data_IF_597258928836
#
_entry.id   IF_597258928836
#
_cell.length_a   1.000
_cell.length_b   1.000
_cell.length_c   1.000
_cell.angle_alpha   90.00
_cell.angle_beta   90.00
_cell.angle_gamma   90.00
#
_symmetry.space_group_name_H-M   'P 1'
#
loop_
_entity.id
_entity.type
_entity.pdbx_description
1 polymer ?
#
# COMPACT_ATOMS: atom_id res chain seq x y z
N UNK A 1 27.15 8.29 14.26
CA UNK A 1 26.22 7.23 14.22
C UNK A 1 24.89 7.67 13.97
N UNK A 2 24.91 6.95 13.17
CA UNK A 2 23.11 7.02 12.35
C UNK A 2 22.18 6.39 13.06
N UNK A 3 21.04 7.66 13.35
CA UNK A 3 19.95 6.85 14.60
C UNK A 3 19.34 5.28 14.38
N UNK A 4 19.07 4.47 15.17
CA UNK A 4 18.46 3.29 13.81
C UNK A 4 17.06 4.04 13.45
N UNK A 5 16.75 2.96 12.41
CA UNK A 5 15.47 3.35 11.36
C UNK A 5 14.62 3.21 11.80
N UNK A 6 13.59 4.31 12.50
CA UNK A 6 12.35 3.91 12.98
C UNK A 6 11.60 2.46 11.98
N UNK A 7 11.11 1.75 12.71
CA UNK A 7 10.19 0.89 12.01
C UNK A 7 9.27 0.28 13.69
N UNK A 8 8.19 0.64 13.56
CA UNK A 8 7.98 0.70 15.67
C UNK A 8 6.30 0.10 15.05
N UNK A 9 5.60 0.61 13.96
CA UNK A 9 4.17 0.45 13.65
C UNK A 9 3.75 -1.12 13.01
N UNK A 10 2.88 -1.40 13.54
CA UNK A 10 2.92 -3.47 12.45
C UNK A 10 1.02 -3.25 12.63
N UNK A 11 0.92 -3.17 11.43
CA UNK A 11 -0.91 -2.48 11.67
C UNK A 11 -1.60 -4.17 11.49
N UNK A 12 -0.97 -5.29 11.14
CA UNK A 12 -1.19 -6.56 11.24
C UNK A 12 -0.53 -7.24 11.89
N UNK A 13 -1.23 -8.53 12.67
CA UNK A 13 -0.77 -8.88 14.01
C UNK A 13 -1.22 -10.40 14.13
N UNK A 14 -0.86 -11.82 14.27
CA UNK A 14 -1.77 -13.02 14.26
C UNK A 14 -1.10 -13.35 15.33
N UNK A 15 -1.88 -13.80 16.42
CA UNK A 15 -1.74 -14.55 17.57
C UNK A 15 -2.70 -14.99 18.49
N UNK A 16 -2.80 -15.77 18.87
CA UNK A 16 -3.29 -16.84 19.42
C UNK A 16 -4.19 -17.45 18.68
N UNK A 17 -4.52 -17.42 17.37
CA UNK A 17 -5.44 -18.25 16.41
C UNK A 17 -6.25 -16.61 16.29
N UNK A 18 -6.02 -15.41 16.33
CA UNK A 18 -6.58 -14.28 15.76
C UNK A 18 -5.86 -13.34 15.50
N UNK A 19 -6.33 -12.89 14.42
CA UNK A 19 -6.03 -11.84 13.08
C UNK A 19 -6.38 -10.46 13.77
N UNK A 20 -5.00 -9.54 14.50
CA UNK A 20 -5.66 -8.26 15.42
C UNK A 20 -4.87 -7.00 13.72
N UNK A 21 -6.17 -6.40 13.78
CA UNK A 21 -5.78 -5.36 12.75
C UNK A 21 -5.62 -3.92 13.96
N UNK A 22 -4.81 -3.04 13.14
CA UNK A 22 -5.44 -1.87 13.53
C UNK A 22 -6.63 -1.09 12.76
N UNK A 23 -7.06 -0.54 12.94
CA UNK A 23 -8.60 0.75 12.55
C UNK A 23 -8.03 1.62 12.24
N UNK A 24 -7.58 1.52 11.03
CA UNK A 24 -7.14 2.90 10.41
C UNK A 24 -8.30 3.97 10.03
N UNK A 25 -10.03 3.50 10.20
CA UNK A 25 -10.89 4.37 10.27
C UNK A 25 -10.61 5.13 11.28
N UNK A 26 -10.51 4.98 12.44
CA UNK A 26 -10.56 5.41 13.96
C UNK A 26 -8.72 6.83 13.73
N UNK A 27 -8.21 6.43 12.88
CA UNK A 27 -6.92 7.18 13.16
C UNK A 27 -7.33 8.72 12.87
N UNK A 28 -6.46 9.67 13.15
CA UNK A 28 -5.67 9.83 13.96
C UNK A 28 -6.04 9.81 15.71
N UNK A 29 -7.68 9.83 15.44
CA UNK A 29 -8.32 10.26 16.99
C UNK A 29 -8.06 8.81 18.21
N UNK A 30 -8.29 8.15 17.52
CA UNK A 30 -8.22 6.79 18.17
C UNK A 30 -7.31 5.64 17.52
N UNK A 31 -6.46 5.13 18.58
CA UNK A 31 -5.66 4.28 17.71
C UNK A 31 -6.34 2.67 18.39
N UNK A 32 -6.93 1.64 17.70
CA UNK A 32 -7.57 1.08 17.99
C UNK A 32 -7.49 -0.17 17.57
N UNK A 33 -6.83 -1.44 17.90
CA UNK A 33 -6.55 -2.87 17.36
C UNK A 33 -7.85 -3.67 17.44
N UNK A 34 -8.34 -4.52 16.51
CA UNK A 34 -9.71 -4.98 16.54
C UNK A 34 -9.38 -6.59 16.48
N UNK A 35 -9.63 -7.37 16.99
CA UNK A 35 -9.32 -9.14 17.19
C UNK A 35 -10.30 -9.72 16.31
N UNK A 36 -9.84 -10.80 15.09
CA UNK A 36 -10.33 -11.53 14.14
C UNK A 36 -10.64 -12.87 14.52
N UNK A 37 -12.00 -13.54 14.33
CA UNK A 37 -11.34 -15.13 14.58
C UNK A 37 -12.33 -15.84 12.96
N UNK A 38 -12.93 -15.08 12.17
CA UNK A 38 -13.47 -15.97 11.37
C UNK A 38 -13.08 -14.85 9.85
N UNK A 39 -13.23 -15.73 8.61
CA UNK A 39 -12.77 -14.89 7.20
C UNK A 39 -13.84 -14.08 6.56
N UNK A 40 -15.15 -13.95 7.51
CA UNK A 40 -16.19 -13.39 6.61
C UNK A 40 -15.74 -11.70 7.50
N UNK A 41 -15.82 -11.50 8.81
CA UNK A 41 -15.53 -10.74 9.38
C UNK A 41 -13.87 -9.81 8.91
N UNK A 42 -13.06 -10.86 8.85
CA UNK A 42 -11.64 -10.31 7.74
C UNK A 42 -11.83 -9.74 6.28
N UNK A 43 -13.34 -10.24 5.44
CA UNK A 43 -13.37 -9.40 4.32
C UNK A 43 -14.01 -8.49 4.24
N UNK A 44 -15.10 -8.44 5.75
CA UNK A 44 -15.89 -7.10 5.84
C UNK A 44 -15.06 -5.77 6.91
N UNK A 45 -13.65 -6.43 7.15
CA UNK A 45 -12.74 -5.61 7.55
C UNK A 45 -11.98 -4.82 6.37
N UNK A 46 -11.85 -5.46 5.44
CA UNK A 46 -10.75 -5.59 4.49
C UNK A 46 -12.19 -4.10 3.18
N UNK A 47 -13.10 -4.58 2.90
CA UNK A 47 -14.27 -4.10 2.40
C UNK A 47 -14.13 -2.50 3.14
N UNK A 48 -15.03 -2.16 4.25
CA UNK A 48 -14.89 -1.40 5.10
C UNK A 48 -13.24 -0.59 5.27
N UNK A 49 -12.19 -0.77 4.99
CA UNK A 49 -11.29 0.09 5.09
C UNK A 49 -10.80 -0.22 6.70
N UNK A 50 -11.23 -0.92 7.56
CA UNK A 50 -10.30 -1.36 8.90
C UNK A 50 -8.84 -1.56 8.12
N UNK A 51 -8.27 -2.07 7.07
CA UNK A 51 -6.97 -2.11 6.58
C UNK A 51 -7.24 -1.52 5.17
N UNK A 52 -6.19 -1.01 4.78
CA UNK A 52 -6.07 -0.56 3.05
C UNK A 52 -5.08 -0.27 2.87
N UNK A 53 -4.41 -0.75 1.77
CA UNK A 53 -3.14 -0.29 0.67
C UNK A 53 -3.05 -1.81 0.32
N UNK A 54 -2.12 -1.82 -0.86
CA UNK A 54 -2.26 -2.80 -1.86
C UNK A 54 -1.61 -4.32 -1.16
N UNK A 55 -0.42 -3.98 0.11
CA UNK A 55 0.16 -5.32 0.38
C UNK A 55 -0.57 -5.84 1.50
N UNK A 56 -1.07 -4.95 2.31
CA UNK A 56 -1.76 -4.96 3.70
C UNK A 56 -2.92 -5.56 3.24
N UNK A 57 -3.86 -5.65 2.07
CA UNK A 57 -5.14 -6.07 2.09
C UNK A 57 -4.93 -7.88 1.50
N UNK A 58 -3.81 -7.62 0.84
CA UNK A 58 -2.96 -9.48 0.28
C UNK A 58 -2.59 -10.37 1.60
N UNK A 59 -1.90 -9.29 2.50
CA UNK A 59 -1.40 -10.18 3.94
C UNK A 59 -2.72 -10.50 4.91
N UNK A 60 -3.34 -9.36 4.84
CA UNK A 60 -4.68 -10.01 5.75
C UNK A 60 -5.53 -10.82 5.44
N UNK A 61 -5.89 -10.75 3.90
CA UNK A 61 -6.65 -12.15 3.27
C UNK A 61 -5.77 -13.26 3.27
N UNK A 62 -4.62 -13.54 3.62
CA UNK A 62 -3.92 -14.70 3.68
C UNK A 62 -4.44 -14.97 5.39
N UNK A 63 -4.39 -14.01 6.00
CA UNK A 63 -4.37 -14.38 7.39
C UNK A 63 -6.14 -15.02 7.20
N UNK A 64 -7.12 -14.64 6.56
CA UNK A 64 -8.29 -14.44 6.63
C UNK A 64 -8.46 -16.18 6.01
N UNK A 65 -7.79 -16.78 4.92
CA UNK A 65 -7.65 -17.95 4.78
C UNK A 65 -7.22 -19.16 5.69
N UNK A 66 -6.24 -18.52 6.71
CA UNK A 66 -5.63 -19.11 8.04
C UNK A 66 -7.17 -19.84 9.03
N UNK A 67 -7.96 -18.30 9.15
CA UNK A 67 -9.10 -18.54 9.97
C UNK A 67 -10.11 -19.50 9.52
N UNK A 68 -9.99 -19.43 8.19
CA UNK A 68 -11.28 -20.72 7.11
C UNK A 68 -10.74 -22.19 7.77
N UNK A 69 -9.56 -22.04 7.14
CA UNK A 69 -8.73 -23.74 7.55
C UNK A 69 -9.03 -24.55 9.17
N UNK A 70 -8.58 -23.00 10.11
CA UNK A 70 -9.06 -23.24 11.63
C UNK A 70 -10.42 -23.58 11.47
N UNK A 71 -11.56 -23.17 11.78
CA UNK A 71 -12.99 -22.81 11.17
C UNK A 71 -13.33 -24.11 10.81
N UNK A 72 -12.87 -24.87 9.91
CA UNK A 72 -13.16 -25.87 9.15
C UNK A 72 -12.62 -27.16 9.94
N UNK A 73 -11.12 -27.02 10.86
CA UNK A 73 -11.08 -28.14 11.78
C UNK A 73 -11.66 -27.74 12.95
N UNK A 74 -12.12 -27.02 13.77
CA UNK A 74 -12.73 -26.88 14.63
C UNK A 74 -14.36 -27.60 14.80
N UNK A 75 -15.22 -27.38 13.22
CA UNK A 75 -16.56 -27.74 13.10
C UNK A 75 -16.43 -28.78 12.44
N UNK A 76 -15.70 -29.59 12.52
CA UNK A 76 -14.89 -31.10 11.93
C UNK A 76 -15.72 -31.24 10.66
N UNK A 77 -15.68 -30.04 9.62
CA UNK A 77 -16.40 -29.71 8.30
C UNK A 77 -15.78 -30.52 7.57
N UNK A 78 -16.64 -31.79 6.82
CA UNK A 78 -15.84 -32.62 5.83
C UNK A 78 -17.26 -32.54 4.68
N UNK A 79 -16.93 -32.25 3.06
CA UNK A 79 -15.01 -31.98 2.75
C UNK A 79 -14.98 -30.62 3.26
N UNK A 80 -14.06 -30.42 4.09
CA UNK A 80 -13.17 -28.91 4.55
C UNK A 80 -12.47 -28.24 2.66
N UNK A 81 -12.76 -28.57 2.45
CA UNK A 81 -11.95 -27.70 1.06
C UNK A 81 -13.15 -26.89 0.67
N UNK A 82 -14.51 -26.92 0.45
CA UNK A 82 -15.71 -26.25 -0.61
C UNK A 82 -15.39 -25.30 0.82
N UNK A 83 -15.85 -25.40 1.90
CA UNK A 83 -16.00 -24.31 3.07
C UNK A 83 -14.68 -23.19 2.35
N UNK A 84 -13.50 -23.89 2.99
CA UNK A 84 -12.35 -22.85 2.49
C UNK A 84 -12.52 -22.33 1.25
N UNK A 85 -12.55 -22.65 0.33
CA UNK A 85 -12.61 -22.00 -0.88
C UNK A 85 -13.81 -20.86 -1.11
N UNK A 86 -15.59 -20.94 -0.25
CA UNK A 86 -16.25 -20.35 -0.33
C UNK A 86 -15.97 -19.24 0.27
N UNK A 87 -14.80 -19.53 1.73
CA UNK A 87 -14.37 -18.19 2.55
C UNK A 87 -13.08 -17.00 1.54
N UNK A 88 -12.39 -18.17 0.88
CA UNK A 88 -11.26 -17.21 -0.15
C UNK A 88 -12.58 -16.37 -1.12
N UNK A 89 -13.08 -17.09 -1.78
CA UNK A 89 -14.43 -16.25 -2.44
C UNK A 89 -14.78 -15.31 -2.34
N UNK A 90 -15.44 -15.01 -0.84
CA UNK A 90 -15.91 -13.97 0.22
C UNK A 90 -14.61 -12.93 0.35
N UNK A 91 -13.39 -13.22 0.89
CA UNK A 91 -12.19 -12.43 0.57
C UNK A 91 -11.87 -11.86 -0.60
N UNK A 92 -11.70 -12.14 -1.71
CA UNK A 92 -11.72 -12.02 -3.05
C UNK A 92 -12.80 -10.54 -3.83
N UNK A 93 -13.69 -10.68 -3.37
CA UNK A 93 -15.15 -9.93 -3.55
C UNK A 93 -15.05 -8.87 -2.66
N UNK A 94 -13.90 -8.75 -1.14
CA UNK A 94 -14.06 -7.50 -0.94
C UNK A 94 -13.29 -6.36 -1.39
N UNK A 95 -12.68 -6.69 -2.27
CA UNK A 95 -12.29 -5.73 -3.32
C UNK A 95 -11.46 -5.94 -4.61
N UNK A 96 -12.47 -5.84 -5.42
CA UNK A 96 -12.31 -6.73 -6.63
C UNK A 96 -11.30 -6.32 -7.68
N UNK A 97 -10.78 -5.02 -7.04
CA UNK A 97 -9.67 -4.39 -7.95
C UNK A 97 -8.39 -4.08 -7.34
N UNK A 98 -7.94 -4.78 -6.45
CA UNK A 98 -6.50 -4.80 -5.35
C UNK A 98 -5.93 -6.21 -6.21
N UNK A 99 -5.00 -5.56 -6.56
CA UNK A 99 -4.22 -6.67 -7.40
C UNK A 99 -3.54 -8.20 -6.32
N UNK A 100 -2.64 -7.47 -5.43
CA UNK A 100 -2.42 -7.84 -4.13
C UNK A 100 -3.26 -8.84 -3.84
N UNK A 101 -4.56 -8.85 -3.42
CA UNK A 101 -5.40 -9.41 -2.77
C UNK A 101 -5.71 -10.66 -3.31
N UNK A 102 -5.39 -10.82 -5.13
CA UNK A 102 -5.78 -11.58 -5.94
C UNK A 102 -4.38 -12.25 -5.36
N UNK A 103 -3.39 -11.81 -6.07
CA UNK A 103 -2.16 -12.51 -5.70
C UNK A 103 -1.76 -13.24 -4.52
N UNK A 104 -1.93 -12.66 -3.37
CA UNK A 104 -2.26 -13.58 -1.95
C UNK A 104 -3.22 -14.69 -2.10
N UNK A 105 -4.29 -14.64 -2.14
CA UNK A 105 -5.03 -15.63 -2.51
C UNK A 105 -4.94 -16.84 -3.38
N UNK A 106 -4.15 -16.87 -4.84
CA UNK A 106 -3.65 -17.83 -5.08
C UNK A 106 -2.79 -18.52 -4.67
N UNK A 107 -1.85 -17.66 -4.02
CA UNK A 107 -0.50 -18.56 -3.44
C UNK A 107 -1.52 -19.12 -2.25
N UNK A 108 -2.40 -18.86 -1.36
CA UNK A 108 -2.61 -19.70 -0.48
C UNK A 108 -3.27 -20.91 -1.47
N UNK A 109 -4.47 -20.54 -2.32
CA UNK A 109 -4.71 -21.89 -3.30
C UNK A 109 -3.70 -22.84 -4.00
N UNK A 110 -2.59 -22.64 -4.22
CA UNK A 110 -1.65 -23.22 -4.47
C UNK A 110 -1.03 -24.13 -2.94
N UNK A 111 -0.73 -23.57 -2.04
CA UNK A 111 -0.29 -24.35 -0.63
C UNK A 111 -1.87 -25.38 -0.58
N UNK A 112 -3.24 -24.50 -0.58
CA UNK A 112 -3.87 -25.86 -0.27
C UNK A 112 -4.16 -26.64 -1.09
N UNK A 113 -3.60 -26.83 -2.06
CA UNK A 113 -4.02 -27.81 -3.68
C UNK A 113 -2.59 -28.98 -2.85
N UNK A 114 -1.68 -28.47 -2.26
CA UNK A 114 -0.50 -29.75 -1.84
C UNK A 114 -1.32 -30.09 -0.03
N UNK A 115 -2.20 -30.11 0.35
CA UNK A 115 -2.49 -30.84 1.59
C UNK A 115 -3.63 -31.97 1.41
N UNK A 116 -2.94 -32.82 2.33
CA UNK A 116 -4.45 -33.69 1.74
C UNK A 116 -5.43 -33.93 3.52
N UNK A 117 -5.04 -33.08 4.61
CA UNK A 117 -6.10 -32.79 5.52
C UNK A 117 -6.35 -31.45 5.99
N UNK A 118 -7.11 -31.18 6.78
CA UNK A 118 -7.44 -29.63 7.48
C UNK A 118 -6.59 -29.24 8.29
N UNK A 119 -6.01 -30.46 8.92
CA UNK A 119 -4.88 -30.49 9.73
C UNK A 119 -3.46 -29.77 9.04
N UNK A 120 -3.18 -30.83 7.98
CA UNK A 120 -2.33 -29.94 7.32
C UNK A 120 -2.11 -28.36 6.75
N UNK A 121 -3.52 -28.32 6.42
CA UNK A 121 -3.92 -27.18 5.66
C UNK A 121 -3.76 -26.17 6.67
N UNK A 122 -4.46 -26.27 7.91
CA UNK A 122 -3.68 -25.14 9.16
C UNK A 122 -2.58 -24.89 8.97
N UNK A 123 -1.55 -25.96 9.45
CA UNK A 123 -0.40 -25.75 9.60
C UNK A 123 0.41 -24.91 8.27
N UNK A 124 -0.34 -25.37 7.07
CA UNK A 124 0.71 -24.66 5.71
C UNK A 124 0.62 -23.39 5.82
N UNK A 125 -1.07 -22.53 5.45
CA UNK A 125 -1.31 -21.49 5.53
C UNK A 125 -1.11 -20.72 6.48
N UNK A 126 -0.90 -21.06 7.32
CA UNK A 126 -0.11 -20.20 8.90
C UNK A 126 1.45 -19.51 8.54
N UNK A 127 1.72 -20.59 7.98
CA UNK A 127 3.43 -20.95 7.86
C UNK A 127 3.53 -19.69 6.39
N UNK A 128 2.92 -19.75 5.78
CA UNK A 128 2.62 -19.07 4.25
C UNK A 128 2.06 -17.47 4.33
N UNK A 129 0.68 -17.99 4.82
CA UNK A 129 0.67 -16.27 5.39
C UNK A 129 1.85 -15.50 6.19
N UNK A 130 2.28 -16.11 7.73
CA UNK A 130 3.66 -15.48 8.31
C UNK A 130 4.78 -15.30 7.48
N UNK A 131 5.04 -16.00 6.47
CA UNK A 131 6.48 -15.72 5.65
C UNK A 131 6.07 -14.78 4.57
N UNK A 132 4.59 -14.30 3.91
CA UNK A 132 4.31 -13.14 3.04
C UNK A 132 4.12 -12.40 4.01
N UNK A 133 3.84 -11.74 5.36
CA UNK A 133 4.14 -10.86 6.03
C UNK A 133 5.92 -10.43 6.58
N UNK A 134 6.41 -11.21 6.76
CA UNK A 134 7.90 -10.98 6.89
C UNK A 134 8.67 -10.99 5.69
N UNK A 135 8.51 -11.27 4.76
CA UNK A 135 8.55 -11.19 3.33
C UNK A 135 8.27 -9.45 2.65
N UNK A 136 7.24 -8.93 3.21
CA UNK A 136 6.35 -7.86 2.75
C UNK A 136 7.98 -7.09 3.64
N UNK A 137 7.45 -7.05 5.26
CA UNK A 137 8.54 -6.32 5.95
C UNK A 137 10.40 -5.95 5.48
N UNK A 138 10.64 -7.15 5.14
CA UNK A 138 11.90 -7.56 4.37
C UNK A 138 11.98 -6.38 2.98
N UNK A 139 11.00 -6.47 2.36
CA UNK A 139 11.18 -5.99 1.03
C UNK A 139 10.89 -4.32 0.96
N UNK A 140 10.05 -4.15 2.09
CA UNK A 140 10.10 -2.42 2.73
C UNK A 140 11.17 -2.14 2.70
N UNK A 141 12.07 -2.64 4.32
CA UNK A 141 13.42 -2.39 4.43
C UNK A 141 14.13 -1.88 3.13
N UNK A 142 14.65 -3.28 2.26
CA UNK A 142 15.57 -2.97 0.82
C UNK A 142 14.85 -2.20 0.16
N UNK A 143 13.61 -1.83 -0.27
CA UNK A 143 13.22 -0.69 -0.88
C UNK A 143 13.40 0.65 -0.32
N UNK A 144 13.40 0.97 0.92
CA UNK A 144 13.67 2.04 1.65
C UNK A 144 15.53 2.38 1.63
N UNK A 145 16.17 1.18 1.60
CA UNK A 145 17.24 1.87 1.11
C UNK A 145 18.20 2.07 -0.06
N UNK A 146 17.16 1.22 -1.01
CA UNK A 146 17.27 1.38 -2.50
C UNK A 146 17.46 3.23 -2.86
N UNK A 147 15.89 3.27 -2.31
CA UNK A 147 15.60 4.43 -2.91
C UNK A 147 16.26 5.80 -1.71
N UNK A 148 16.57 5.64 -0.90
CA UNK A 148 16.99 6.21 0.14
C UNK A 148 18.86 7.02 -0.55
N UNK A 149 19.31 5.91 -0.70
CA UNK A 149 20.68 5.96 -1.74
C UNK A 149 20.38 6.78 -2.99
N UNK A 150 19.45 7.36 -3.47
CA UNK A 150 19.15 7.86 -4.53
C UNK A 150 18.19 9.18 -4.45
N UNK A 151 18.51 9.54 -3.49
CA UNK A 151 18.13 11.06 -2.68
C UNK A 151 19.24 11.86 -2.68
N UNK A 152 19.63 13.01 -3.30
CA UNK A 152 20.46 13.83 -3.52
C UNK A 152 20.22 14.47 -1.62
N UNK A 153 21.67 14.29 -0.61
CA UNK A 153 21.72 15.23 0.57
C UNK A 153 21.07 16.49 0.36
N UNK A 154 20.17 17.23 1.54
CA UNK A 154 19.71 18.65 1.41
C UNK A 154 18.89 19.18 1.51
N UNK A 155 17.90 18.07 0.18
CA UNK A 155 16.38 18.71 0.45
C UNK A 155 15.20 18.27 0.81
N UNK A 156 14.34 18.78 0.67
CA UNK A 156 13.08 18.48 1.30
C UNK A 156 12.46 17.15 0.18
N UNK A 157 11.66 16.06 0.93
CA UNK A 157 10.65 15.28 0.18
C UNK A 157 8.99 15.98 0.28
N UNK A 158 8.34 15.90 -0.86
CA UNK A 158 6.98 15.61 -0.71
C UNK A 158 6.35 14.01 -0.45
N UNK A 159 5.40 13.80 -0.01
CA UNK A 159 4.86 12.39 -0.16
C UNK A 159 3.36 12.58 -0.45
N UNK A 160 2.31 11.87 -0.83
CA UNK A 160 0.98 11.77 -1.32
C UNK A 160 0.08 10.35 -0.44
N UNK A 161 -1.09 10.86 -0.61
CA UNK A 161 -1.55 9.48 0.50
C UNK A 161 -0.93 8.74 1.92
N UNK A 162 -1.36 7.31 1.60
CA UNK A 162 -0.35 6.40 2.71
C UNK A 162 -0.02 5.62 2.24
N UNK A 163 1.34 5.40 1.86
CA UNK A 163 2.19 4.00 1.64
C UNK A 163 3.07 3.77 2.77
N UNK A 164 2.98 3.80 4.37
CA UNK A 164 3.98 3.43 5.10
C UNK A 164 3.27 1.71 5.62
N UNK A 165 3.75 2.28 6.91
CA UNK A 165 3.37 0.86 7.61
C UNK A 165 1.84 0.34 7.39
N UNK A 166 1.28 1.55 7.71
CA UNK A 166 -0.58 1.56 8.02
C UNK A 166 -0.93 0.22 6.20
N UNK A 167 0.04 0.54 5.24
CA UNK A 167 -0.39 -0.17 4.10
C UNK A 167 0.06 -1.28 3.76
N UNK A 168 0.79 -1.66 4.30
CA UNK A 168 1.84 -2.74 4.56
C UNK A 168 2.13 -3.66 5.43
N UNK A 169 2.95 -4.70 5.33
CA UNK A 169 3.17 -5.56 6.57
C UNK A 169 3.87 -4.82 8.13
N UNK A 170 4.37 -3.79 7.53
CA UNK A 170 5.38 -2.90 7.80
C UNK A 170 6.68 -2.00 7.56
N UNK A 171 7.16 -0.75 7.83
CA UNK A 171 8.24 -0.06 7.29
C UNK A 171 7.40 0.21 6.20
N UNK A 172 7.02 0.73 5.34
CA UNK A 172 5.96 1.25 3.81
C UNK A 172 6.96 1.00 2.80
N UNK A 173 6.60 1.42 1.78
CA UNK A 173 7.15 1.64 0.76
C UNK A 173 7.70 2.72 0.63
N UNK A 174 7.05 3.95 -0.08
CA UNK A 174 7.66 5.48 -0.25
C UNK A 174 7.58 5.97 1.40
N UNK A 175 7.47 5.85 2.08
CA UNK A 175 7.23 6.35 3.65
C UNK A 175 9.16 5.76 4.30
N UNK A 176 8.95 4.52 3.56
CA UNK A 176 10.19 3.35 4.23
C UNK A 176 11.08 4.40 3.37
N UNK A 177 11.15 4.40 2.57
CA UNK A 177 12.26 5.40 1.76
C UNK A 177 12.30 6.74 2.45
N UNK A 178 11.29 7.40 2.63
CA UNK A 178 11.10 8.68 3.63
C UNK A 178 11.97 8.31 5.22
N UNK A 179 11.66 7.51 5.89
CA UNK A 179 12.14 6.66 7.48
C UNK A 179 13.80 6.53 6.71
N UNK A 180 14.49 6.31 6.04
CA UNK A 180 15.78 5.64 5.60
C UNK A 180 16.26 6.86 5.45
N UNK A 181 15.95 7.44 4.80
CA UNK A 181 16.45 9.00 3.92
C UNK A 181 16.54 9.75 5.41
N UNK A 182 15.65 9.72 6.17
CA UNK A 182 15.23 10.44 7.54
C UNK A 182 16.44 10.27 8.67
N UNK A 183 16.94 8.76 8.55
CA UNK A 183 17.95 8.19 9.83
C UNK A 183 19.31 8.45 9.03
N UNK A 184 19.48 9.07 7.79
CA UNK A 184 20.74 8.96 6.72
C UNK A 184 20.87 10.33 6.41
N UNK A 185 19.89 11.02 7.01
CA UNK A 185 20.00 13.01 7.77
C UNK A 185 20.14 13.63 5.86
N UNK A 186 19.60 12.40 4.86
CA UNK A 186 19.51 13.10 3.62
C UNK A 186 18.41 13.66 3.39
N UNK A 187 17.45 13.84 3.81
CA UNK A 187 16.35 15.06 4.06
C UNK A 187 16.17 15.69 5.13
N UNK A 188 15.73 17.04 4.63
CA UNK A 188 15.68 18.14 6.46
C UNK A 188 14.70 18.38 6.11
N UNK A 189 13.23 17.90 5.23
CA UNK A 189 12.10 18.31 5.75
C UNK A 189 11.07 17.02 5.07
N UNK A 190 9.71 16.87 5.77
CA UNK A 190 8.85 16.14 4.92
C UNK A 190 7.49 16.84 4.77
N UNK A 191 7.10 17.13 3.45
CA UNK A 191 5.72 17.44 3.72
C UNK A 191 4.88 16.32 3.10
N UNK A 192 3.27 16.45 3.35
CA UNK A 192 2.64 15.41 2.87
C UNK A 192 1.47 16.50 2.21
N UNK A 193 0.94 15.90 0.99
CA UNK A 193 -0.61 16.11 0.85
C UNK A 193 -1.67 15.56 1.50
N UNK A 194 -2.33 16.41 2.22
CA UNK A 194 -3.55 15.54 3.09
C UNK A 194 -4.34 15.11 2.53
N UNK A 195 -4.47 14.73 1.07
CA UNK A 195 -5.03 13.85 0.41
C UNK A 195 -6.49 13.64 0.51
N UNK A 196 -7.05 14.73 -0.17
CA UNK A 196 -8.98 14.69 -0.81
C UNK A 196 -9.13 12.98 -1.35
N UNK A 197 -10.76 12.42 -1.16
CA UNK A 197 -11.34 13.25 -0.46
C UNK A 197 -11.09 11.99 0.76
N UNK A 198 -10.39 10.85 1.62
CA UNK A 198 -10.27 10.36 2.65
C UNK A 198 -9.19 10.79 3.35
N UNK A 199 -8.24 12.24 3.22
CA UNK A 199 -7.32 12.38 4.11
C UNK A 199 -6.10 11.41 4.78
N UNK A 200 -5.79 10.59 3.35
CA UNK A 200 -4.67 9.77 4.17
C UNK A 200 -3.33 10.43 4.59
N UNK A 201 -3.26 11.23 3.62
CA UNK A 201 -2.00 12.32 4.21
C UNK A 201 -2.18 12.67 5.61
N UNK A 202 -3.33 13.67 5.79
CA UNK A 202 -3.31 13.84 7.27
C UNK A 202 -3.54 13.22 8.57
N UNK A 203 -4.72 12.33 8.40
CA UNK A 203 -5.01 10.97 9.26
C UNK A 203 -3.85 9.74 9.38
N UNK A 204 -3.11 9.29 8.69
CA UNK A 204 -2.34 8.46 8.61
C UNK A 204 -0.46 8.56 8.14
N UNK A 205 -0.62 9.62 7.08
CA UNK A 205 0.99 9.49 7.12
C UNK A 205 1.65 10.74 8.03
N UNK A 206 0.98 11.39 8.36
CA UNK A 206 1.73 12.85 9.60
C UNK A 206 1.49 11.61 10.62
N UNK A 207 0.33 10.77 10.97
CA UNK A 207 0.41 10.11 12.04
C UNK A 207 1.42 9.15 12.23
N UNK A 208 2.02 8.38 11.44
CA UNK A 208 2.90 7.05 11.34
C UNK A 208 4.18 8.13 11.45
N UNK A 209 4.37 9.10 10.57
CA UNK A 209 6.16 10.17 10.74
C UNK A 209 5.70 10.44 12.14
N UNK A 210 5.10 10.86 13.06
CA UNK A 210 5.82 11.93 14.23
C UNK A 210 5.62 10.62 14.55
N UNK A 211 5.05 9.78 15.03
CA UNK A 211 5.06 8.49 15.97
C UNK A 211 6.57 8.28 15.87
N UNK A 212 6.97 7.84 14.12
CA UNK A 212 8.63 7.50 14.22
C UNK A 212 9.34 8.53 14.39
N UNK A 213 9.16 9.94 15.26
CA UNK A 213 10.29 10.92 15.50
C UNK A 213 10.25 11.75 13.96
N UNK A 214 9.81 11.63 12.84
CA UNK A 214 9.83 12.51 11.72
C UNK A 214 8.73 13.44 11.55
N UNK A 215 9.47 14.51 11.84
CA UNK A 215 8.75 15.85 11.97
C UNK A 215 8.09 16.04 10.20
N UNK A 216 6.77 16.30 10.31
CA UNK A 216 5.92 16.43 8.63
C UNK A 216 4.98 17.50 8.69
N UNK A 217 4.95 18.40 7.63
CA UNK A 217 4.23 19.73 7.57
C UNK A 217 3.22 19.27 6.45
N UNK A 218 1.96 19.54 6.82
CA UNK A 218 0.86 19.09 5.80
C UNK A 218 0.30 19.93 5.38
N UNK A 219 -0.57 19.58 3.86
CA UNK A 219 -0.64 21.08 2.50
C UNK A 219 -1.65 20.36 2.25
N UNK A 220 -2.59 21.28 2.14
CA UNK A 220 -3.57 20.99 0.73
C UNK A 220 -3.10 20.51 -0.74
N UNK A 221 -3.50 19.77 -1.34
CA UNK A 221 -2.86 19.55 -2.94
C UNK A 221 -2.88 20.59 -3.93
N UNK A 222 -3.52 21.71 -3.01
CA UNK A 222 -3.47 23.20 -3.91
C UNK A 222 -2.59 23.72 -3.97
N UNK A 223 -1.81 24.01 -2.72
CA UNK A 223 -0.37 24.38 -2.58
C UNK A 223 1.12 23.50 -2.97
N UNK A 224 0.96 22.40 -3.65
CA UNK A 224 1.90 21.66 -3.86
C UNK A 224 2.87 21.92 -4.88
N UNK A 225 1.94 22.66 -5.80
CA UNK A 225 2.90 23.96 -7.30
C UNK A 225 3.48 24.96 -6.56
N UNK A 226 3.06 25.53 -5.17
CA UNK A 226 3.80 26.48 -4.88
C UNK A 226 4.77 26.14 -4.22
N UNK A 227 4.98 25.14 -3.67
CA UNK A 227 5.90 24.71 -2.59
C UNK A 227 6.93 24.18 -3.67
N UNK A 228 6.43 23.19 -4.63
CA UNK A 228 7.81 22.32 -5.95
C UNK A 228 8.07 23.68 -6.31
N UNK A 229 7.06 24.89 -6.67
CA UNK A 229 8.02 26.52 -7.26
C UNK A 229 8.89 26.85 -6.75
N UNK A 230 8.90 26.56 -5.33
CA UNK A 230 9.90 27.21 -4.25
C UNK A 230 11.30 26.68 -4.28
N UNK A 231 11.59 25.19 -4.90
CA UNK A 231 12.71 25.10 -5.35
C UNK A 231 13.17 24.14 -3.94
N UNK A 232 12.49 23.81 -2.74
CA UNK A 232 12.66 23.29 -1.68
C UNK A 232 12.18 21.41 -1.47
N UNK A 233 11.78 21.20 -2.55
CA UNK A 233 11.42 19.75 -2.59
C UNK A 233 12.40 19.39 -3.49
N UNK A 234 13.15 18.52 -3.29
CA UNK A 234 13.78 17.10 -4.20
C UNK A 234 13.61 16.09 -4.72
N UNK A 235 12.45 15.43 -4.55
CA UNK A 235 11.91 14.63 -4.61
C UNK A 235 10.38 14.62 -4.28
N UNK A 236 9.76 14.08 -5.00
CA UNK A 236 7.85 13.33 -4.66
C UNK A 236 8.23 12.54 -4.61
N UNK A 237 7.81 11.27 -3.54
CA UNK A 237 8.19 9.87 -3.35
C UNK A 237 6.43 9.91 -3.06
N UNK A 238 6.39 8.67 -3.69
CA UNK A 238 5.06 7.74 -3.83
C UNK A 238 4.76 7.01 -3.79
N UNK A 239 3.97 5.86 -2.97
CA UNK A 239 3.76 4.31 -4.19
C UNK A 239 3.15 4.40 -4.74
N UNK A 240 2.71 3.00 -5.20
CA UNK A 240 1.49 2.52 -5.79
C UNK A 240 0.29 1.60 -6.09
N UNK A 241 -0.81 1.65 -6.20
CA UNK A 241 -1.35 0.49 -6.70
C UNK A 241 -1.74 -0.22 -7.32
N UNK A 242 -1.34 0.24 -8.53
CA UNK A 242 -0.66 -0.68 -10.08
C UNK A 242 0.20 -0.34 -10.63
N UNK A 243 1.00 -0.74 -11.19
CA UNK A 243 2.06 -0.50 -12.10
C UNK A 243 1.72 -1.74 -13.51
N UNK A 244 1.76 -0.83 -14.50
CA UNK A 244 1.69 -1.76 -16.27
C UNK A 244 2.84 -2.18 -16.47
N UNK A 245 3.15 -2.95 -17.20
CA UNK A 245 4.24 -3.45 -17.70
C UNK A 245 5.51 -2.74 -18.76
N UNK A 246 4.88 -1.20 -18.90
CA UNK A 246 5.30 -0.08 -19.60
C UNK A 246 5.82 0.84 -18.67
N UNK A 247 5.56 0.52 -16.92
CA UNK A 247 5.70 1.39 -16.43
C UNK A 247 4.79 2.85 -15.81
N UNK A 248 3.85 2.72 -16.56
CA UNK A 248 2.71 3.98 -16.32
C UNK A 248 1.93 2.90 -15.18
N UNK A 249 1.92 3.82 -14.00
CA UNK A 249 1.47 3.56 -12.46
C UNK A 249 0.37 4.58 -12.42
N UNK A 250 -0.50 3.65 -11.94
CA UNK A 250 -1.98 4.06 -11.44
C UNK A 250 -1.68 4.23 -9.72
N UNK A 251 -2.25 5.30 -9.20
CA UNK A 251 -2.07 5.72 -7.68
C UNK A 251 -2.81 6.18 -7.10
N UNK A 252 -3.17 6.91 -5.81
CA UNK A 252 -3.95 7.64 -5.73
C UNK A 252 -4.17 9.17 -6.57
N UNK A 253 -5.70 9.28 -6.04
CA UNK A 253 -6.04 10.26 -7.15
C UNK A 253 -4.95 11.68 -6.79
N UNK A 254 -4.44 12.52 -7.39
CA UNK A 254 -3.82 13.20 -7.66
C UNK A 254 -1.93 13.07 -7.64
N UNK A 255 -1.68 11.98 -7.99
CA UNK A 255 -0.39 11.78 -8.18
C UNK A 255 -0.27 12.02 -9.68
N UNK A 256 -0.67 11.76 -10.43
CA UNK A 256 -0.91 12.56 -12.02
C UNK A 256 -0.05 14.19 -11.67
N UNK A 257 -1.34 14.71 -11.26
CA UNK A 257 -1.14 16.28 -10.74
C UNK A 257 0.47 16.15 -10.32
N UNK A 258 0.75 15.83 -9.62
CA UNK A 258 1.87 16.16 -8.73
C UNK A 258 3.33 15.87 -10.07
N UNK A 259 3.16 14.61 -10.33
CA UNK A 259 3.95 14.27 -11.63
C UNK A 259 4.26 15.46 -12.44
N UNK A 260 3.32 16.03 -13.10
CA UNK A 260 3.22 17.09 -13.74
C UNK A 260 4.02 18.74 -13.35
N UNK A 261 3.55 18.35 -12.00
CA UNK A 261 4.22 19.64 -11.40
C UNK A 261 5.83 19.44 -10.79
N UNK A 262 5.88 18.34 -10.48
CA UNK A 262 7.16 18.08 -10.16
C UNK A 262 8.22 18.07 -11.44
N UNK A 263 7.97 17.77 -12.89
CA UNK A 263 8.91 18.16 -13.92
C UNK A 263 8.39 19.22 -14.07
N UNK A 264 7.67 20.00 -13.68
CA UNK A 264 7.83 21.34 -14.46
C UNK A 264 8.70 22.67 -13.42
N UNK A 265 9.02 22.32 -11.99
CA UNK A 265 9.60 22.77 -11.28
C UNK A 265 11.27 21.84 -11.24
N UNK A 266 11.46 20.77 -11.53
CA UNK A 266 12.77 20.65 -11.44
C UNK A 266 12.94 19.26 -10.29
N UNK A 267 12.09 18.65 -9.32
CA UNK A 267 12.03 18.01 -8.66
C UNK A 267 11.61 17.07 -9.10
N UNK A 268 11.82 15.43 -8.80
CA UNK A 268 12.05 14.35 -9.01
C UNK A 268 10.92 13.09 -8.92
N UNK A 269 10.28 12.71 -9.26
CA UNK A 269 9.51 11.57 -8.75
C UNK A 269 9.94 10.33 -9.05
N UNK A 270 9.95 10.18 -7.48
CA UNK A 270 10.07 8.29 -7.09
C UNK A 270 8.83 7.41 -7.04
N UNK A 271 8.40 6.59 -7.58
CA UNK A 271 7.55 5.54 -7.20
C UNK A 271 8.41 4.35 -6.58
N UNK A 272 7.28 4.06 -5.67
CA UNK A 272 8.00 2.69 -4.75
C UNK A 272 6.54 2.21 -4.28
N UNK A 273 7.41 0.44 -4.83
CA UNK A 273 6.07 -0.47 -4.68
C UNK A 273 6.96 -1.86 -5.00
N UNK A 274 6.39 -3.10 -4.40
CA UNK A 274 6.68 -3.84 -4.37
C UNK A 274 6.61 -5.16 -5.75
N UNK A 275 7.65 -5.55 -6.44
CA UNK A 275 7.58 -6.06 -7.71
C UNK A 275 6.73 -6.65 -7.80
N UNK A 276 5.71 -7.17 -6.91
CA UNK A 276 3.98 -8.03 -6.99
C UNK A 276 3.08 -6.79 -7.06
N UNK A 277 3.23 -5.60 -7.01
CA UNK A 277 2.23 -4.65 -7.56
C UNK A 277 2.62 -4.49 -9.71
N UNK A 278 3.24 -4.63 -9.88
CA UNK A 278 3.50 -4.68 -11.10
C UNK A 278 2.77 -5.72 -11.90
N UNK A 279 2.05 -5.41 -13.28
CA UNK A 279 0.84 -6.37 -13.70
C UNK A 279 1.51 -6.52 -15.15
N UNK A 280 2.54 -7.46 -15.29
CA UNK A 280 2.69 -7.79 -16.54
C UNK A 280 1.81 -7.80 -17.77
N UNK A 281 0.70 -8.23 -17.01
CA UNK A 281 -0.55 -8.76 -18.41
C UNK A 281 -0.69 -7.35 -19.00
N UNK A 282 -0.68 -6.30 -18.41
CA UNK A 282 -1.72 -5.18 -18.64
C UNK A 282 0.19 -4.33 -19.15
N UNK A 283 -0.50 -3.97 -20.53
CA UNK A 283 0.36 -3.81 -21.84
C UNK A 283 1.13 -1.56 -21.10
N UNK A 284 0.09 -1.42 -21.03
CA UNK A 284 -0.15 0.32 -20.67
C UNK A 284 -0.99 0.45 -20.02
N UNK A 285 -0.96 1.53 -19.19
CA UNK A 285 -1.65 2.80 -18.44
C UNK A 285 -2.90 2.36 -18.55
N UNK A 286 -4.03 2.55 -19.84
CA UNK A 286 -4.74 2.86 -20.52
C UNK A 286 -6.07 1.71 -20.25
N UNK A 287 -5.25 0.41 -19.79
CA UNK A 287 -6.06 -0.88 -19.25
C UNK A 287 -6.25 -1.31 -17.82
N UNK A 288 -5.68 -0.38 -17.06
CA UNK A 288 -5.89 0.02 -15.29
C UNK A 288 -7.24 0.15 -15.31
N UNK A 289 -8.06 -0.61 -14.72
CA UNK A 289 -9.25 0.15 -13.89
C UNK A 289 -9.47 1.27 -12.96
N UNK A 290 -9.85 1.68 -13.31
CA UNK A 290 -10.27 3.39 -12.44
C UNK A 290 -11.61 2.95 -11.47
N UNK A 291 -11.13 2.78 -10.38
CA UNK A 291 -11.96 2.66 -9.43
C UNK A 291 -13.24 3.96 -9.22
N UNK A 292 -14.55 3.96 -9.41
CA UNK A 292 -15.44 5.51 -9.17
C UNK A 292 -15.72 4.96 -7.69
N UNK A 293 -15.40 5.98 -6.94
CA UNK A 293 -16.22 6.32 -5.27
C UNK A 293 -17.56 6.73 -5.34
N UNK A 294 -17.87 6.73 -4.14
CA UNK A 294 -19.70 7.76 -3.80
C UNK A 294 -18.85 8.88 -3.50
N UNK A 295 -20.29 9.55 -4.14
CA UNK A 295 -19.86 10.68 -4.27
C UNK A 295 -19.98 11.64 -3.13
N UNK A 296 -20.55 11.20 -2.15
CA UNK A 296 -20.67 11.25 -0.35
C UNK A 296 -19.07 11.43 0.07
N UNK A 297 -17.92 10.84 -0.11
CA UNK A 297 -16.90 11.22 0.07
C UNK A 297 -16.16 12.66 -0.49
N UNK A 298 -16.50 13.01 -1.52
CA UNK A 298 -16.27 14.05 -1.68
C UNK A 298 -16.97 15.99 -1.65
N UNK A 299 -17.96 15.65 -1.41
CA UNK A 299 -19.20 16.33 -0.94
C UNK A 299 -19.03 16.32 0.46
N UNK A 300 -18.88 15.85 1.19
CA UNK A 300 -18.49 15.77 2.67
C UNK A 300 -16.83 15.76 3.75
N UNK A 301 -17.02 15.70 4.36
CA UNK A 301 -15.92 16.22 5.09
C UNK A 301 -16.22 15.58 6.98
N UNK A 302 -15.42 14.75 7.73
CA UNK A 302 -15.90 14.18 9.24
C UNK A 302 -17.37 13.52 9.45
N UNK A 303 -17.70 13.04 8.26
CA UNK A 303 -19.77 13.19 8.26
C UNK A 303 -20.36 13.50 7.82
N UNK A 304 -20.27 14.73 7.84
CA UNK A 304 -20.52 15.84 7.99
C UNK A 304 -20.85 16.75 6.10
N UNK A 305 -21.84 17.06 5.56
CA UNK A 305 -21.70 17.48 4.28
C UNK A 305 -21.46 18.52 4.25
N UNK A 306 -20.21 19.25 3.43
CA UNK A 306 -20.11 20.43 3.15
C UNK A 306 -19.97 21.38 1.89
N UNK A 307 -20.47 20.48 0.77
CA UNK A 307 -20.79 20.72 -0.66
C UNK A 307 -22.53 21.43 -0.29
N UNK A 308 -22.75 22.51 -1.36
CA UNK A 308 -23.89 22.65 -1.31
C UNK A 308 -25.02 21.87 -1.99
N UNK A 309 -26.32 21.64 -1.36
CA UNK A 309 -27.35 20.82 -2.14
C UNK A 309 -27.93 20.72 -3.11
N UNK A 310 -27.89 19.58 -3.52
CA UNK A 310 -27.45 19.54 -5.32
C UNK A 310 -26.12 19.01 -5.71
N UNK A 311 -25.46 19.97 -5.08
CA UNK A 311 -24.04 19.47 -5.77
C UNK A 311 -23.69 18.02 -6.26
N UNK A 312 -23.28 17.84 -7.57
CA UNK A 312 -22.38 16.02 -7.67
C UNK A 312 -21.07 16.29 -7.45
N UNK A 313 -20.78 14.98 -7.24
CA UNK A 313 -19.05 14.98 -7.24
C UNK A 313 -18.77 14.00 -8.30
N UNK A 314 -17.47 14.04 -8.56
CA UNK A 314 -16.92 13.44 -9.85
C UNK A 314 -15.93 12.83 -8.74
N UNK A 315 -15.43 11.36 -8.32
CA UNK A 315 -14.64 10.68 -7.40
C UNK A 315 -13.55 9.26 -8.00
N UNK A 316 -12.98 9.59 -8.95
CA UNK A 316 -12.29 8.69 -9.09
C UNK A 316 -11.23 8.34 -8.26
N UNK A 317 -11.09 7.21 -7.22
CA UNK A 317 -9.90 6.96 -6.46
C UNK A 317 -8.60 7.07 -6.99
N UNK A 318 -8.18 6.74 -8.10
CA UNK A 318 -6.97 6.80 -8.22
C UNK A 318 -6.56 7.42 -10.12
N UNK A 319 -5.48 7.97 -10.10
CA UNK A 319 -4.86 8.36 -11.33
C UNK A 319 -4.02 7.64 -12.12
N UNK A 320 -3.15 7.82 -13.58
CA UNK A 320 -2.44 7.14 -14.19
C UNK A 320 -1.49 8.05 -14.27
N UNK A 321 -0.49 7.61 -13.81
CA UNK A 321 0.67 8.61 -13.99
C UNK A 321 1.35 7.60 -15.18
N UNK A 322 1.69 8.68 -16.42
CA UNK A 322 2.45 7.97 -17.61
C UNK A 322 4.07 7.98 -17.23
N UNK A 323 4.67 6.84 -17.32
CA UNK A 323 6.25 6.75 -17.23
C UNK A 323 7.23 7.38 -17.95
N UNK A 324 6.45 8.14 -18.58
CA UNK A 324 7.44 9.40 -19.09
C UNK A 324 7.61 10.18 -17.97
N UNK A 325 6.93 10.52 -17.03
CA UNK A 325 7.16 11.27 -15.95
C UNK A 325 7.53 10.98 -14.67
N UNK A 326 7.62 10.03 -14.75
CA UNK A 326 8.10 8.95 -13.63
C UNK A 326 10.06 8.98 -13.99
N UNK A 327 10.52 9.21 -13.00
CA UNK A 327 12.09 9.02 -12.87
C UNK A 327 12.54 8.20 -12.35
N UNK A 328 12.07 7.26 -11.49
CA UNK A 328 12.54 5.98 -11.04
C UNK A 328 11.46 5.50 -10.56
N UNK A 329 11.16 4.25 -10.83
CA UNK A 329 10.82 3.04 -9.78
C UNK A 329 12.04 2.62 -9.09
N UNK A 330 11.28 1.50 -7.66
CA UNK A 330 11.97 0.92 -6.63
C UNK A 330 10.95 0.38 -6.18
N UNK A 331 11.94 -0.83 -6.49
CA UNK A 331 11.16 -2.54 -5.95
C UNK A 331 12.61 -3.29 -5.11
N UNK A 332 11.81 -4.11 -4.03
CA UNK A 332 12.78 -5.05 -3.82
C UNK A 332 14.20 -5.59 -4.60
N UNK A 333 13.84 -5.60 -5.88
CA UNK A 333 14.83 -6.15 -6.80
C UNK A 333 15.92 -5.12 -6.91
N UNK A 334 15.49 -3.61 -6.80
CA UNK A 334 16.35 -2.40 -7.92
C UNK A 334 15.51 -1.47 -8.15
N UNK A 335 16.33 -0.77 -8.74
CA UNK A 335 15.64 0.91 -9.40
C UNK A 335 15.74 0.52 -10.45
N UNK A 336 14.75 1.36 -11.25
CA UNK A 336 14.35 1.43 -13.11
C UNK A 336 14.35 2.41 -13.19
N UNK A 337 15.48 3.24 -13.25
CA UNK A 337 15.32 4.61 -13.81
C UNK A 337 14.73 5.02 -15.44
N UNK A 338 13.79 6.35 -15.63
CA UNK A 338 12.95 6.11 -16.85
C UNK A 338 12.62 5.15 -17.04
N UNK A 339 11.64 4.51 -16.42
CA UNK A 339 11.17 3.20 -16.35
C UNK A 339 10.02 2.71 -17.62
N UNK A 340 10.64 2.05 -18.30
CA UNK A 340 10.02 1.25 -19.62
C UNK A 340 10.10 -0.80 -19.43
N UNK A 341 9.19 -0.96 -20.17
CA UNK A 341 8.82 -2.16 -20.13
C UNK A 341 10.26 -3.53 -20.12
N UNK A 342 11.27 -3.31 -20.86
CA UNK A 342 12.71 -3.71 -20.88
C UNK A 342 13.28 -3.52 -19.52
N UNK A 343 13.23 -2.52 -18.91
CA UNK A 343 13.73 -2.14 -17.20
C UNK A 343 12.78 -2.94 -16.32
N UNK A 344 11.40 -3.12 -16.37
CA UNK A 344 10.68 -3.47 -15.33
C UNK A 344 10.55 -5.40 -16.10
N UNK A 345 10.89 -5.48 -17.03
CA UNK A 345 10.88 -7.42 -17.29
C UNK A 345 12.60 -7.70 -16.51
N UNK A 346 13.21 -7.17 -16.81
CA UNK A 346 14.97 -7.30 -16.35
C UNK A 346 14.57 -7.29 -14.55
N UNK A 347 13.83 -6.81 -14.05
CA UNK A 347 13.32 -7.11 -12.62
C UNK A 347 13.09 -8.06 -11.92
N UNK A 348 11.89 -8.84 -13.11
CA UNK A 348 10.87 -10.12 -12.95
C UNK A 348 12.47 -11.10 -13.05
N UNK A 349 13.38 -10.82 -14.11
CA UNK A 349 14.33 -12.37 -14.39
C UNK A 349 15.20 -12.12 -13.24
N UNK A 350 15.25 -11.67 -12.34
CA UNK A 350 16.46 -11.69 -11.09
C UNK A 350 15.57 -12.65 -10.43
N UNK A 351 14.29 -12.76 -10.19
CA UNK A 351 13.33 -13.96 -9.35
C UNK A 351 13.52 -15.26 -9.50
N UNK A 352 13.54 -15.10 -11.07
CA UNK A 352 13.09 -16.61 -11.50
C UNK A 352 14.57 -17.15 -11.80
N UNK A 353 15.79 -16.59 -11.01
CA UNK A 353 17.41 -17.21 -10.86
C UNK A 353 17.63 -17.98 -9.37
#
# INVERSE_FOLDING_TARGET
MSSPVPDTIRPIRFDDGRLHLLDQRLLPSESRENGYEDPASVADAIRDMVVRGAPAIGITAAFGVVLACDRARDRNTAPWRPSVEAAIDRLAASRPTAVNLFWALDRMRAVLAGCGSVAEACAATLAEAQAMLQADIAANRRMGAIGAALIDPGRAVLTHCNTGSLATGGFGTALGVIRASWAEDRITEVFADETRPWLQGSRLTAWELLRDGIPVQLLCEGAAASLLRSGRVGWVVVGADRIAANGDTANKIGTYGLALLARAHGAGLMVVAPLSTIDFEIADGSAIPIEMRAEAEVLGLGGQRVAAPGARAWNPAFDVTPADLIDVIVTEQGAVHRPDREGLAALRGLVDR
#
